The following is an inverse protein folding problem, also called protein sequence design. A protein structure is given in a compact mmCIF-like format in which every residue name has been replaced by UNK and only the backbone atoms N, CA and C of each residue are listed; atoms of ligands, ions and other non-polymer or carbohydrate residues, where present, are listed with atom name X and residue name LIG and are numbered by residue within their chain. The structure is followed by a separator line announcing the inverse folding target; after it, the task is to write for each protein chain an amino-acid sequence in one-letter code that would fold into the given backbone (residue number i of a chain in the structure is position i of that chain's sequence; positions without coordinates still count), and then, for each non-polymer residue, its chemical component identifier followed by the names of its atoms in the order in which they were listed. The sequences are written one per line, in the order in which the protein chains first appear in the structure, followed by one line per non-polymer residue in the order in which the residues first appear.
data_IF_228274147642
#
_entry.id   IF_228274147642
#
_cell.length_a   1.000
_cell.length_b   1.000
_cell.length_c   1.000
_cell.angle_alpha   90.00
_cell.angle_beta   90.00
_cell.angle_gamma   90.00
#
_symmetry.space_group_name_H-M   'P 1'
#
loop_
_entity.id
_entity.type
_entity.pdbx_description
1 polymer ?
#
# COMPACT_ATOMS: atom_id res chain seq x y z
N UNK A 1 -21.05 7.54 -5.60
CA UNK A 1 -20.22 7.49 -4.73
C UNK A 1 -19.03 7.84 -4.88
N UNK A 2 -18.78 8.74 -3.89
CA UNK A 2 -17.55 9.12 -3.92
C UNK A 2 -16.28 7.60 -3.15
N UNK A 3 -15.39 7.62 -3.97
CA UNK A 3 -14.47 6.67 -3.44
C UNK A 3 -13.51 6.97 -2.05
N UNK A 4 -13.72 5.32 -1.16
CA UNK A 4 -13.15 6.00 0.27
C UNK A 4 -11.43 5.60 0.08
N UNK A 5 -10.81 5.90 0.55
CA UNK A 5 -9.07 5.65 0.73
C UNK A 5 -8.96 5.56 2.34
N UNK A 6 -8.52 4.96 2.69
CA UNK A 6 -8.36 4.83 4.16
C UNK A 6 -6.81 4.59 4.40
N UNK A 7 -6.24 5.51 4.68
CA UNK A 7 -4.76 5.70 5.34
C UNK A 7 -4.45 5.54 6.51
N UNK A 8 -3.65 4.10 7.01
CA UNK A 8 -3.60 3.28 8.19
C UNK A 8 -2.07 4.00 8.36
N UNK A 9 -1.63 4.89 9.53
CA UNK A 9 -0.29 4.79 9.88
C UNK A 9 0.04 4.25 11.16
N UNK A 10 1.12 3.52 11.18
CA UNK A 10 1.94 2.93 12.71
C UNK A 10 3.27 3.82 13.24
N UNK A 11 2.94 4.77 12.49
CA UNK A 11 3.85 6.38 13.27
C UNK A 11 3.64 6.73 14.67
N UNK A 12 4.68 6.44 15.57
CA UNK A 12 4.33 6.92 17.05
C UNK A 12 4.71 8.31 17.06
N UNK A 13 5.80 9.14 16.69
CA UNK A 13 6.07 9.92 16.68
C UNK A 13 4.98 11.08 16.43
N UNK A 14 5.18 12.58 17.20
CA UNK A 14 4.80 14.19 16.28
C UNK A 14 6.26 14.75 16.34
N UNK A 15 6.48 15.52 14.89
CA UNK A 15 6.18 14.80 13.64
C UNK A 15 6.07 13.21 13.49
N UNK A 16 5.10 12.85 12.28
CA UNK A 16 5.44 11.51 11.96
C UNK A 16 5.77 11.49 10.40
N UNK A 17 7.27 10.81 10.33
CA UNK A 17 7.57 10.74 8.59
C UNK A 17 6.51 9.77 8.41
N UNK A 18 6.00 8.52 8.82
CA UNK A 18 4.77 7.62 8.28
C UNK A 18 3.86 8.43 7.77
N UNK A 19 3.35 9.16 9.22
CA UNK A 19 2.15 10.22 8.61
C UNK A 19 2.55 10.83 7.29
N UNK A 20 3.16 11.36 7.17
CA UNK A 20 3.90 11.91 5.76
C UNK A 20 3.70 11.55 4.54
N UNK A 21 4.24 10.14 4.73
CA UNK A 21 4.19 9.41 3.56
C UNK A 21 3.06 8.88 2.93
N UNK A 22 2.06 8.76 4.20
CA UNK A 22 0.62 8.08 3.91
C UNK A 22 -0.41 9.22 3.38
N UNK A 23 0.30 10.75 4.15
CA UNK A 23 -0.92 11.89 3.35
C UNK A 23 -0.47 11.81 1.92
N UNK A 24 1.32 11.25 1.85
CA UNK A 24 1.53 11.47 0.44
C UNK A 24 1.26 10.60 -0.51
N UNK A 25 0.95 9.27 -0.54
CA UNK A 25 0.55 8.57 -0.78
C UNK A 25 -1.42 8.67 -1.38
N UNK A 26 -1.82 9.00 -0.17
CA UNK A 26 -3.14 9.23 -0.44
C UNK A 26 -3.63 10.11 -1.16
N UNK A 27 -2.98 11.16 -1.09
CA UNK A 27 -3.40 12.37 -2.05
C UNK A 27 -2.81 12.19 -3.86
N UNK A 28 -1.58 11.50 -3.75
CA UNK A 28 -1.48 11.04 -5.10
C UNK A 28 -2.70 9.79 -5.77
N UNK A 29 -3.21 8.93 -4.88
CA UNK A 29 -3.99 8.24 -5.54
C UNK A 29 -5.14 9.27 -5.89
N UNK A 30 -5.84 10.19 -4.52
CA UNK A 30 -6.99 10.93 -4.75
C UNK A 30 -7.01 11.50 -6.11
N UNK A 31 -5.70 11.99 -6.40
CA UNK A 31 -5.63 13.30 -7.59
C UNK A 31 -5.45 11.88 -8.96
N UNK A 32 -4.87 10.67 -9.00
CA UNK A 32 -4.82 9.80 -9.72
C UNK A 32 -6.46 9.53 -10.30
N UNK A 33 -7.33 9.37 -9.41
CA UNK A 33 -8.78 9.02 -9.51
C UNK A 33 -9.82 10.41 -10.20
N UNK A 34 -9.03 11.47 -9.43
CA UNK A 34 -9.52 12.89 -10.14
C UNK A 34 -9.47 12.71 -11.76
N UNK A 35 -8.26 12.39 -12.27
CA UNK A 35 -7.76 12.02 -13.70
C UNK A 35 -8.83 11.02 -14.12
N UNK A 36 -9.20 10.66 -13.47
CA UNK A 36 -9.80 8.94 -14.38
C UNK A 36 -12.11 9.85 -14.18
N UNK A 37 -11.91 11.46 -13.23
CA UNK A 37 -13.21 11.25 -13.26
C UNK A 37 -13.60 10.96 -12.18
N UNK A 38 -12.53 10.24 -11.18
CA UNK A 38 -13.56 9.87 -10.34
C UNK A 38 -13.59 10.61 -9.02
N UNK A 39 -14.53 11.15 -8.18
CA UNK A 39 -14.60 11.90 -6.80
C UNK A 39 -13.98 10.70 -5.67
N UNK A 40 -12.96 10.92 -5.25
CA UNK A 40 -12.35 10.37 -3.43
C UNK A 40 -12.16 11.01 -2.47
N UNK A 41 -12.34 10.37 -1.68
CA UNK A 41 -11.89 10.82 -0.01
C UNK A 41 -10.93 10.12 0.37
N UNK A 42 -9.86 10.74 1.32
CA UNK A 42 -9.02 10.67 1.57
C UNK A 42 -9.55 10.74 3.28
N UNK A 43 -8.92 9.78 4.03
CA UNK A 43 -9.16 9.95 5.87
C UNK A 43 -8.08 9.51 6.51
N UNK A 44 -7.22 9.45 7.50
CA UNK A 44 -6.08 9.08 7.94
C UNK A 44 -6.29 8.61 9.07
N UNK A 45 -6.11 7.28 9.47
CA UNK A 45 -6.13 6.58 11.04
C UNK A 45 -4.74 7.35 11.70
N UNK A 46 -4.42 7.40 12.39
CA UNK A 46 -3.02 7.42 13.15
C UNK A 46 -3.36 6.13 14.22
N UNK A 47 -2.65 4.96 14.48
CA UNK A 47 -3.24 4.17 15.31
C UNK A 47 -2.67 4.26 16.35
N UNK A 48 -1.24 5.25 17.23
CA UNK A 48 -1.24 5.84 18.32
C UNK A 48 -2.36 6.29 18.83
N UNK A 49 -3.17 7.31 18.50
CA UNK A 49 -4.73 7.69 19.05
C UNK A 49 -5.97 6.42 19.80
N UNK A 50 -5.21 5.25 19.05
CA UNK A 50 -6.49 4.30 19.50
C UNK A 50 -5.41 2.58 20.08
N UNK A 51 -4.18 2.86 20.68
CA UNK A 51 -3.05 2.30 20.82
C UNK A 51 -3.77 1.71 22.17
N UNK A 52 -4.36 2.03 23.26
CA UNK A 52 -4.57 1.73 24.40
C UNK A 52 -5.51 0.43 23.93
N UNK A 53 -6.83 1.19 22.85
CA UNK A 53 -7.94 0.23 22.81
C UNK A 53 -7.61 -1.30 22.25
N UNK A 54 -6.65 -1.23 21.02
CA UNK A 54 -5.93 -2.25 20.44
C UNK A 54 -5.01 -3.10 21.50
N UNK A 55 -4.71 -2.87 22.34
CA UNK A 55 -4.47 -3.50 23.55
C UNK A 55 -4.93 -4.10 24.35
N UNK A 56 -6.26 -3.28 24.52
CA UNK A 56 -7.55 -3.66 25.29
C UNK A 56 -8.25 -5.17 24.57
N UNK A 57 -8.27 -4.67 23.11
CA UNK A 57 -8.99 -5.77 22.31
C UNK A 57 -8.36 -7.20 22.26
N UNK A 58 -6.96 -6.87 22.35
CA UNK A 58 -6.14 -8.37 22.19
C UNK A 58 -6.01 -9.18 23.21
N UNK A 59 -6.31 -8.38 24.33
CA UNK A 59 -6.34 -9.12 25.59
C UNK A 59 -7.85 -9.47 26.04
N UNK A 60 -9.02 -8.78 26.30
CA UNK A 60 -10.03 -8.81 26.16
C UNK A 60 -11.45 -9.06 25.21
N UNK A 61 -10.85 -9.49 23.83
CA UNK A 61 -11.68 -9.86 22.80
C UNK A 61 -12.60 -9.40 22.37
N UNK A 62 -12.57 -7.86 22.95
CA UNK A 62 -13.68 -6.89 22.06
C UNK A 62 -12.88 -5.83 21.98
N UNK A 63 -13.67 -5.33 20.66
CA UNK A 63 -12.81 -4.00 20.97
C UNK A 63 -13.72 -3.01 21.38
N UNK A 64 -13.35 -1.75 21.68
CA UNK A 64 -13.69 -0.39 22.76
C UNK A 64 -14.49 0.31 21.61
N UNK A 65 -15.79 1.25 22.04
CA UNK A 65 -16.22 2.46 20.60
C UNK A 65 -15.29 2.99 20.12
N UNK A 66 -14.36 3.37 20.27
CA UNK A 66 -13.23 4.13 19.47
C UNK A 66 -12.93 3.32 17.96
N UNK A 67 -12.04 2.12 19.06
CA UNK A 67 -11.55 1.33 17.83
C UNK A 67 -12.08 0.20 16.54
N UNK A 68 -13.77 0.37 17.58
CA UNK A 68 -14.81 -0.44 16.56
C UNK A 68 -15.01 0.45 15.51
N UNK A 69 -15.37 1.69 15.93
CA UNK A 69 -15.32 2.60 14.61
C UNK A 69 -14.51 2.64 13.67
N UNK A 70 -13.14 2.58 14.25
CA UNK A 70 -11.90 2.49 13.10
C UNK A 70 -11.47 1.45 12.35
N UNK A 71 -11.98 0.13 13.00
CA UNK A 71 -12.00 -0.78 11.98
C UNK A 71 -12.93 -1.43 11.21
N UNK A 72 -14.41 -0.78 11.19
CA UNK A 72 -15.34 -0.29 10.65
C UNK A 72 -15.29 0.75 9.43
N UNK A 73 -14.19 1.74 9.43
CA UNK A 73 -13.71 2.47 8.60
C UNK A 73 -13.00 2.10 7.73
N UNK A 74 -11.89 0.83 8.06
CA UNK A 74 -10.89 0.47 7.15
C UNK A 74 -11.92 -0.83 6.51
N UNK A 75 -12.97 -1.51 7.43
CA UNK A 75 -13.71 -2.38 6.61
C UNK A 75 -14.36 -1.86 5.73
N UNK A 76 -14.89 -1.01 5.61
CA UNK A 76 -15.44 -0.25 4.58
C UNK A 76 -15.02 0.78 3.25
N UNK A 77 -13.04 1.04 3.58
CA UNK A 77 -12.83 1.87 2.42
C UNK A 77 -13.05 0.86 1.85
N UNK A 78 -12.99 1.38 0.43
CA UNK A 78 -12.51 0.87 -1.16
C UNK A 78 -10.81 0.62 -1.44
N UNK A 79 -10.05 1.32 -1.11
CA UNK A 79 -9.09 0.87 -1.00
C UNK A 79 -7.79 1.68 0.09
N UNK A 80 -7.35 0.72 0.70
CA UNK A 80 -5.85 1.27 1.92
C UNK A 80 -4.74 1.71 1.33
N UNK A 81 -4.03 2.76 2.05
CA UNK A 81 -2.69 2.94 1.86
C UNK A 81 -2.18 2.44 3.63
N UNK A 82 -1.19 1.63 3.30
CA UNK A 82 -1.26 0.88 5.00
C UNK A 82 0.67 1.06 5.10
N UNK A 83 0.69 2.11 5.99
CA UNK A 83 2.24 2.91 6.34
C UNK A 83 2.46 2.33 7.72
N UNK A 84 3.97 1.73 8.22
CA UNK A 84 4.56 1.17 9.20
C UNK A 84 5.83 1.89 9.12
N UNK A 85 6.34 2.59 10.42
CA UNK A 85 7.67 2.09 10.30
C UNK A 85 8.19 1.23 10.80
N UNK A 86 9.66 1.30 10.62
CA UNK A 86 10.58 0.09 11.18
C UNK A 86 11.20 -0.08 12.19
N UNK A 87 10.77 -0.67 13.16
CA UNK A 87 11.07 -0.54 14.38
C UNK A 87 11.60 -2.03 14.41
N UNK A 88 13.16 -2.11 14.91
CA UNK A 88 14.16 -3.70 15.47
C UNK A 88 13.88 -4.66 13.69
N UNK A 89 13.97 -4.06 13.01
CA UNK A 89 14.39 -4.96 11.90
C UNK A 89 12.64 -5.33 11.09
N UNK A 90 11.76 -4.59 11.53
CA UNK A 90 10.10 -5.66 11.40
C UNK A 90 9.49 -4.19 11.21
N UNK A 91 8.20 -4.57 10.80
CA UNK A 91 7.00 -3.51 11.06
C UNK A 91 6.61 -2.97 12.69
N UNK A 92 6.27 -1.50 13.28
CA UNK A 92 6.13 -1.35 14.56
C UNK A 92 5.29 -2.34 14.94
N UNK A 93 5.25 -2.57 16.60
CA UNK A 93 4.45 -3.72 17.17
C UNK A 93 3.08 -2.86 16.49
N UNK A 94 2.63 -1.99 17.31
CA UNK A 94 1.50 -1.22 17.51
C UNK A 94 0.66 -1.18 15.89
N UNK A 95 1.24 -1.13 14.43
CA UNK A 95 0.84 -1.91 13.18
C UNK A 95 0.72 -3.11 13.20
N UNK A 96 1.52 -4.23 13.60
CA UNK A 96 1.13 -5.51 13.87
C UNK A 96 -0.18 -5.87 14.62
N UNK A 97 -0.26 -5.41 15.96
CA UNK A 97 -1.13 -5.16 16.98
C UNK A 97 -2.86 -5.19 16.15
N UNK A 98 -2.43 -3.87 15.82
CA UNK A 98 -3.96 -3.50 14.45
C UNK A 98 -4.24 -4.51 13.99
N UNK A 99 -3.38 -4.69 13.20
CA UNK A 99 -3.88 -6.10 11.92
C UNK A 99 -4.01 -7.59 12.30
N UNK A 100 -3.78 -7.81 13.71
CA UNK A 100 -3.98 -8.51 14.41
C UNK A 100 -5.69 -8.69 15.38
N UNK A 101 -6.25 -7.72 15.85
CA UNK A 101 -7.41 -7.61 15.89
C UNK A 101 -8.23 -7.46 14.49
N UNK A 102 -8.33 -7.34 14.08
CA UNK A 102 -8.92 -7.33 12.32
C UNK A 102 -9.63 -8.71 12.24
N UNK A 103 -10.79 -8.92 11.74
CA UNK A 103 -11.31 -10.37 11.24
C UNK A 103 -10.69 -10.41 10.49
N UNK A 104 -10.74 -11.88 10.24
CA UNK A 104 -9.49 -12.29 9.04
C UNK A 104 -9.77 -11.70 7.71
N UNK A 105 -11.31 -11.96 7.45
CA UNK A 105 -12.14 -11.67 5.98
C UNK A 105 -12.15 -9.85 5.41
N UNK A 106 -11.57 -9.37 6.96
CA UNK A 106 -11.99 -7.50 6.50
C UNK A 106 -11.22 -6.48 5.75
N UNK A 107 -10.51 -7.39 4.79
CA UNK A 107 -9.56 -7.06 3.95
C UNK A 107 -9.45 -8.14 2.47
N UNK A 108 -10.52 -8.90 2.61
CA UNK A 108 -10.77 -9.96 1.42
C UNK A 108 -10.52 -9.24 0.13
N UNK A 109 -9.40 -9.15 -0.98
CA UNK A 109 -9.72 -8.86 -2.09
C UNK A 109 -9.69 -6.98 -2.28
N UNK A 110 -9.21 -6.21 -1.46
CA UNK A 110 -8.90 -4.94 -0.77
C UNK A 110 -7.72 -4.40 -1.49
N UNK A 111 -7.88 -3.49 -2.08
CA UNK A 111 -6.45 -2.52 -3.35
C UNK A 111 -5.81 -2.20 -1.76
N UNK A 112 -4.75 -2.20 -1.68
CA UNK A 112 -3.94 -1.89 -0.59
C UNK A 112 -2.54 -1.46 -1.26
N UNK A 113 -2.07 -0.15 -1.15
CA UNK A 113 -0.60 0.40 -0.95
C UNK A 113 0.05 -0.41 0.09
N UNK A 114 1.53 -0.76 0.37
CA UNK A 114 2.21 -1.35 1.14
C UNK A 114 3.34 -0.21 1.04
N UNK A 115 3.27 0.82 1.90
CA UNK A 115 4.51 1.63 2.16
C UNK A 115 5.27 1.50 3.82
N UNK A 116 6.51 1.80 3.47
CA UNK A 116 7.16 2.06 5.16
C UNK A 116 8.11 2.77 4.66
N UNK A 117 8.47 3.22 6.04
CA UNK A 117 9.50 4.21 6.60
C UNK A 117 10.69 3.80 8.01
N UNK A 118 11.58 3.84 7.42
CA UNK A 118 13.12 3.57 8.02
C UNK A 118 14.20 5.11 8.45
N UNK A 119 14.82 4.69 9.22
CA UNK A 119 16.05 5.10 9.37
C UNK A 119 17.00 5.25 8.33
N UNK A 120 17.34 4.12 7.15
CA UNK A 120 18.02 3.75 6.29
C UNK A 120 17.30 3.32 5.00
N UNK A 121 17.81 3.28 3.73
CA UNK A 121 17.40 2.00 3.03
C UNK A 121 17.46 0.75 2.97
N UNK A 122 18.31 0.77 4.08
CA UNK A 122 18.71 -0.61 4.34
C UNK A 122 17.71 -1.25 4.90
N UNK A 123 15.92 -1.20 5.15
CA UNK A 123 15.53 -1.73 6.28
C UNK A 123 13.88 -1.69 4.86
N UNK A 124 14.26 -1.37 3.51
CA UNK A 124 13.68 -1.33 2.94
C UNK A 124 12.76 -2.56 2.29
N UNK A 125 13.84 -3.74 2.93
CA UNK A 125 13.06 -5.09 2.44
C UNK A 125 12.07 -5.90 3.74
N UNK A 126 11.67 -4.63 4.33
CA UNK A 126 10.58 -5.17 4.88
C UNK A 126 9.31 -5.37 4.78
N UNK A 127 9.09 -4.23 3.26
CA UNK A 127 7.41 -4.61 2.88
C UNK A 127 7.58 -6.00 2.09
N UNK A 128 8.56 -6.42 1.92
CA UNK A 128 8.42 -7.48 0.91
C UNK A 128 8.80 -8.85 1.85
N UNK A 129 9.47 -8.90 2.95
CA UNK A 129 9.55 -10.10 3.76
C UNK A 129 8.46 -9.65 4.84
N UNK A 130 7.86 -8.78 5.39
CA UNK A 130 7.09 -8.83 6.60
C UNK A 130 6.11 -8.08 5.84
N UNK A 131 5.55 -7.21 5.40
CA UNK A 131 4.19 -6.54 5.38
C UNK A 131 3.52 -7.36 4.51
N UNK A 132 3.82 -7.64 2.76
CA UNK A 132 3.50 -8.22 1.80
C UNK A 132 2.84 -9.88 2.12
N UNK A 133 3.39 -10.51 3.18
CA UNK A 133 2.88 -11.60 3.35
C UNK A 133 1.93 -11.39 4.31
N UNK A 134 1.53 -10.87 5.56
CA UNK A 134 0.81 -10.13 6.61
C UNK A 134 -0.57 -9.76 6.03
N UNK A 135 -0.29 -8.93 4.60
CA UNK A 135 -1.39 -8.32 3.93
C UNK A 135 -2.18 -10.06 2.55
N UNK A 136 -1.30 -10.39 2.40
CA UNK A 136 -1.78 -11.96 1.75
C UNK A 136 -2.37 -12.93 2.81
N UNK A 137 -1.32 -12.96 3.98
CA UNK A 137 -2.34 -13.73 4.69
C UNK A 137 -4.16 -13.27 4.94
N UNK A 138 -3.79 -12.21 4.97
CA UNK A 138 -5.27 -11.43 5.32
C UNK A 138 -5.97 -11.27 3.52
N UNK A 139 -5.53 -11.77 2.30
CA UNK A 139 -6.26 -11.71 1.62
C UNK A 139 -6.55 -10.42 0.36
N UNK A 140 -5.80 -9.76 1.33
CA UNK A 140 -5.81 -7.92 0.44
C UNK A 140 -5.07 -8.15 -0.87
N UNK A 141 -5.38 -7.46 -1.86
CA UNK A 141 -5.05 -7.32 -2.86
C UNK A 141 -3.94 -6.23 -2.92
N UNK A 142 -2.83 -6.54 -2.58
CA UNK A 142 -1.53 -5.78 -2.34
C UNK A 142 -1.05 -4.74 -3.60
N UNK A 143 -0.75 -4.01 -4.13
CA UNK A 143 -0.38 -3.38 -5.14
C UNK A 143 1.23 -3.99 -5.41
N UNK A 144 1.56 -4.02 -6.87
CA UNK A 144 2.97 -4.63 -6.70
C UNK A 144 3.97 -3.18 -6.22
N UNK A 145 3.55 -2.24 -6.82
CA UNK A 145 4.63 -1.38 -6.32
C UNK A 145 4.94 -0.45 -4.98
N UNK A 146 5.55 -1.19 -3.90
CA UNK A 146 5.65 -0.66 -2.39
C UNK A 146 5.97 0.76 -2.80
N UNK A 147 6.33 1.27 -1.57
CA UNK A 147 7.24 2.67 -1.13
C UNK A 147 7.56 2.52 0.15
N UNK A 148 8.81 2.73 0.11
CA UNK A 148 9.73 2.46 1.53
C UNK A 148 10.24 4.14 1.27
N UNK A 149 10.42 5.07 2.74
CA UNK A 149 10.88 6.45 2.56
C UNK A 149 11.91 6.25 3.62
N UNK A 150 12.96 6.84 3.43
CA UNK A 150 14.13 6.56 3.84
C UNK A 150 14.62 8.48 4.37
N UNK A 151 15.91 9.07 5.49
CA UNK A 151 15.63 10.66 5.82
C UNK A 151 16.33 10.84 4.30
N UNK A 152 16.86 10.28 3.15
CA UNK A 152 17.69 11.04 2.30
C UNK A 152 16.38 11.30 1.58
N UNK A 153 14.84 10.68 1.27
CA UNK A 153 13.86 10.89 0.24
C UNK A 153 12.95 12.31 0.98
N UNK A 154 13.62 13.08 1.69
CA UNK A 154 13.01 14.10 2.45
C UNK A 154 13.56 15.14 2.26
N UNK A 155 14.79 15.50 1.88
CA UNK A 155 15.76 16.17 1.95
C UNK A 155 15.67 17.32 0.66
N UNK A 156 14.81 18.06 0.05
CA UNK A 156 14.28 18.67 -0.93
C UNK A 156 15.50 18.39 -2.51
N UNK A 157 15.91 17.19 -2.79
CA UNK A 157 16.84 16.85 -3.33
C UNK A 157 16.25 15.92 -4.52
N UNK A 158 17.54 15.39 -5.45
CA UNK A 158 16.88 13.92 -6.28
C UNK A 158 15.68 12.48 -5.62
N UNK A 159 16.58 13.20 -4.23
CA UNK A 159 15.35 11.50 -3.55
C UNK A 159 14.07 12.15 -3.19
N UNK A 160 13.61 13.37 -3.28
CA UNK A 160 11.98 14.08 -2.97
C UNK A 160 11.54 13.76 -4.40
N UNK A 161 12.30 14.13 -5.40
CA UNK A 161 11.11 13.63 -6.72
C UNK A 161 11.19 12.10 -7.01
N UNK A 162 12.07 11.42 -6.53
CA UNK A 162 12.25 9.65 -6.44
C UNK A 162 11.13 9.02 -5.72
N UNK A 163 11.02 10.02 -4.74
CA UNK A 163 9.70 9.05 -4.07
C UNK A 163 8.15 9.89 -4.20
N UNK A 164 8.46 10.62 -5.10
CA UNK A 164 7.07 11.68 -5.73
C UNK A 164 6.66 10.23 -6.93
N UNK A 165 7.37 9.94 -7.74
CA UNK A 165 7.35 9.05 -9.11
C UNK A 165 7.00 7.76 -8.41
N UNK A 166 7.49 6.99 -7.92
CA UNK A 166 7.04 5.65 -6.70
C UNK A 166 5.33 6.32 -5.94
N UNK A 167 5.14 7.30 -5.53
CA UNK A 167 4.27 7.22 -5.06
C UNK A 167 3.05 7.42 -6.17
N UNK A 168 3.61 8.08 -7.17
CA UNK A 168 2.62 8.12 -8.68
C UNK A 168 2.41 6.88 -8.95
N UNK A 169 3.04 6.33 -9.34
CA UNK A 169 3.49 4.66 -9.83
C UNK A 169 2.57 3.89 -8.75
N UNK A 170 2.74 3.68 -7.87
CA UNK A 170 1.76 3.09 -6.33
C UNK A 170 0.20 3.42 -6.68
N UNK A 171 -0.21 5.00 -6.67
CA UNK A 171 -1.34 5.27 -6.90
C UNK A 171 -2.33 4.90 -8.28
N UNK A 172 -1.24 4.97 -9.55
CA UNK A 172 -1.80 4.56 -10.72
C UNK A 172 -1.89 2.76 -10.84
N UNK A 173 -1.47 2.15 -9.77
CA UNK A 173 -1.76 1.00 -9.55
C UNK A 173 -3.10 0.55 -8.65
N UNK A 174 -3.03 1.06 -7.52
CA UNK A 174 -4.42 1.04 -6.76
C UNK A 174 -6.11 1.74 -7.81
N UNK A 175 -5.17 2.81 -8.30
CA UNK A 175 -6.66 3.13 -9.44
C UNK A 175 -7.13 2.13 -10.56
N UNK A 176 -6.20 1.41 -11.03
CA UNK A 176 -6.38 0.44 -11.87
C UNK A 176 -6.90 -0.87 -11.11
N UNK A 177 -6.41 -1.07 -9.83
CA UNK A 177 -7.35 -2.50 -9.19
C UNK A 177 -8.99 -1.56 -8.46
N UNK A 178 -9.37 -0.72 -8.63
CA UNK A 178 -10.23 -0.22 -8.03
C UNK A 178 -11.16 -0.07 -9.10
N UNK A 179 -10.54 0.12 -10.53
CA UNK A 179 -11.47 0.45 -11.86
C UNK A 179 -11.73 -0.95 -12.01
N UNK A 180 -12.01 -2.29 -11.32
CA UNK A 180 -12.40 -3.78 -11.80
C UNK A 180 -12.01 -4.03 -13.33
N UNK A 181 -10.85 -3.88 -13.16
CA UNK A 181 -10.36 -4.55 -14.42
C UNK A 181 -10.61 -4.33 -15.88
N UNK A 182 -10.67 -2.44 -16.42
CA UNK A 182 -11.14 -2.39 -17.25
C UNK A 182 -9.81 -3.64 -18.47
N UNK A 183 -10.06 -4.46 -18.95
CA UNK A 183 -9.68 -5.42 -19.58
C UNK A 183 -8.40 -4.54 -19.88
N UNK A 184 -6.94 -5.27 -19.23
CA UNK A 184 -6.04 -5.42 -19.90
C UNK A 184 -5.57 -5.32 -21.72
N UNK A 185 -4.82 -4.26 -21.55
CA UNK A 185 -4.31 -3.67 -23.20
C UNK A 185 -4.26 -5.60 -23.47
N UNK A 186 -4.37 -6.14 -24.82
CA UNK A 186 -4.25 -7.41 -24.97
C UNK A 186 -3.02 -7.46 -24.67
N UNK A 187 -2.37 -7.96 -23.67
CA UNK A 187 -0.88 -8.15 -24.24
C UNK A 187 -0.92 -9.38 -25.15
N UNK A 188 0.16 -9.33 -25.80
CA UNK A 188 0.31 -9.86 -26.58
C UNK A 188 1.14 -11.15 -26.59
N UNK A 189 -0.12 -12.37 -26.94
CA UNK A 189 0.44 -13.62 -25.73
C UNK A 189 1.89 -14.13 -26.03
N UNK A 190 2.22 -14.46 -25.17
CA UNK A 190 3.66 -14.60 -25.02
C UNK A 190 3.81 -15.91 -25.60
N UNK A 191 2.86 -16.89 -25.84
CA UNK A 191 3.15 -18.02 -26.69
C UNK A 191 2.40 -17.89 -28.35
N UNK A 192 2.30 -16.32 -28.86
CA UNK A 192 2.09 -15.72 -29.64
C UNK A 192 3.77 -15.88 -30.32
N UNK A 193 4.63 -16.76 -30.34
CA UNK A 193 5.71 -16.66 -31.32
C UNK A 193 5.67 -16.84 -32.34
N UNK A 194 6.92 -15.95 -33.28
CA UNK A 194 6.89 -16.20 -34.91
C UNK A 194 7.08 -17.80 -35.09
N UNK A 195 6.24 -17.78 -36.16
CA UNK A 195 6.35 -19.49 -36.57
C UNK A 195 7.76 -19.87 -36.10
N UNK A 196 8.01 -20.47 -36.21
CA UNK A 196 9.63 -21.13 -35.68
C UNK A 196 10.27 -21.46 -37.15
N UNK A 197 9.68 -21.12 -38.86
CA UNK A 197 10.52 -20.95 -39.85
C UNK A 197 11.16 -19.45 -39.55
N UNK A 198 10.22 -18.02 -38.98
CA UNK A 198 10.76 -16.95 -38.87
C UNK A 198 12.07 -16.81 -38.07
N UNK A 199 11.75 -17.78 -37.12
CA UNK A 199 12.98 -17.99 -36.17
C UNK A 199 13.83 -18.19 -36.57
N UNK A 200 13.84 -18.89 -37.05
CA UNK A 200 15.07 -19.77 -38.17
C UNK A 200 15.49 -18.89 -38.44
N UNK A 201 15.09 -18.14 -39.67
CA UNK A 201 15.69 -17.31 -40.76
C UNK A 201 15.84 -15.79 -39.73
N UNK A 202 15.84 -15.25 -38.77
CA UNK A 202 16.69 -14.81 -37.87
C UNK A 202 17.85 -14.87 -37.24
N UNK A 203 18.23 -16.12 -37.19
CA UNK A 203 19.22 -16.60 -36.33
C UNK A 203 20.37 -17.10 -37.35
N UNK A 204 20.33 -17.29 -38.67
CA UNK A 204 21.18 -17.46 -39.53
C UNK A 204 22.28 -16.43 -40.11
N UNK A 205 23.10 -16.36 -39.56
CA UNK A 205 24.00 -15.11 -39.84
C UNK A 205 24.12 -15.49 -41.55
N UNK A 206 24.10 -13.91 -42.14
CA UNK A 206 23.94 -13.61 -43.63
C UNK A 206 25.08 -14.50 -43.96
N UNK A 207 25.29 -15.07 -45.12
CA UNK A 207 25.65 -16.01 -46.42
C UNK A 207 26.54 -14.85 -46.83
#
# INVERSE_FOLDING_TARGET
MATEIVVISGGLGTPSTSRMLGDQLGQAAAAALADEGVEAGVSVIELRDVAVDIATTMVAGYAPPKLAEVIKQVERADALVAVSPVFTASVSGLFKSFLDVLDPTALDGKPVVLAATGGSARHSMVIDYVMRPIFSYLRANAMPTAVFAAPEDWGGGTGEGQLGERAARAAAELVRALGGGRASAERPDPMESLPFEQLLANIQPGA
#
